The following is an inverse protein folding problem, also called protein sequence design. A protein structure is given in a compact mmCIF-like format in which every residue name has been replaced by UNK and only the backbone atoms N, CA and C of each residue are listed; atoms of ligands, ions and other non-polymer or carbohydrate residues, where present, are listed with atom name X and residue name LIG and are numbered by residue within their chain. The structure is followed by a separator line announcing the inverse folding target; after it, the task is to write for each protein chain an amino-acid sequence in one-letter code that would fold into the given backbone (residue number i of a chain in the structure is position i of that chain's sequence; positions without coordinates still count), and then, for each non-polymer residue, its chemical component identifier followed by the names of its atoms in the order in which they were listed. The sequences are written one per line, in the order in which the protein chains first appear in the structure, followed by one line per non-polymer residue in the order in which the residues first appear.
data_IF_540158178202
#
_entry.id   IF_540158178202
#
_cell.length_a   1.000
_cell.length_b   1.000
_cell.length_c   1.000
_cell.angle_alpha   90.00
_cell.angle_beta   90.00
_cell.angle_gamma   90.00
#
_symmetry.space_group_name_H-M   'P 1'
#
loop_
_entity.id
_entity.type
_entity.pdbx_description
1 polymer ?
#
# COMPACT_ATOMS: atom_id res chain seq x y z
N UNK A 1 -8.63 -10.65 -8.08
CA UNK A 1 -7.52 -11.35 -7.85
C UNK A 1 -6.45 -11.10 -7.09
N UNK A 2 -6.04 -12.20 -6.45
CA UNK A 2 -4.94 -11.32 -5.26
C UNK A 2 -3.63 -11.59 -6.06
N UNK A 3 -3.11 -12.56 -6.67
CA UNK A 3 -2.01 -12.37 -7.82
C UNK A 3 -2.51 -13.17 -9.12
N UNK A 4 -1.58 -12.76 -10.12
CA UNK A 4 -2.25 -13.05 -11.37
C UNK A 4 -1.02 -12.95 -12.23
N UNK A 5 -0.53 -13.58 -13.43
CA UNK A 5 0.17 -13.39 -14.77
C UNK A 5 -0.36 -12.36 -15.71
N UNK A 6 -1.23 -11.45 -15.28
CA UNK A 6 -2.00 -10.80 -16.37
C UNK A 6 -1.35 -9.32 -16.40
N UNK A 7 -1.45 -9.19 -17.81
CA UNK A 7 -0.50 -7.78 -18.11
C UNK A 7 1.44 -7.72 -17.62
N UNK A 8 1.58 -9.00 -16.41
CA UNK A 8 2.93 -8.77 -15.80
C UNK A 8 4.12 -10.12 -16.41
N UNK A 9 2.95 -11.15 -17.16
CA UNK A 9 3.95 -12.28 -17.37
C UNK A 9 3.79 -13.35 -16.07
N UNK A 10 5.36 -14.31 -16.39
CA UNK A 10 5.44 -14.91 -15.44
C UNK A 10 6.54 -14.64 -15.07
N UNK A 11 7.38 -13.44 -14.62
CA UNK A 11 8.24 -12.36 -14.04
C UNK A 11 7.62 -12.32 -12.22
N UNK A 12 6.25 -12.09 -12.70
CA UNK A 12 5.82 -11.99 -11.67
C UNK A 12 4.57 -13.10 -10.93
N UNK A 13 5.07 -13.90 -11.32
CA UNK A 13 4.45 -15.19 -10.82
C UNK A 13 5.30 -15.74 -9.62
N UNK A 14 4.49 -16.13 -8.41
CA UNK A 14 4.80 -16.85 -7.14
C UNK A 14 5.31 -18.07 -7.81
N UNK A 15 6.63 -18.04 -7.14
CA UNK A 15 7.60 -19.13 -7.48
C UNK A 15 7.78 -19.58 -6.32
N UNK A 16 7.85 -20.93 -5.93
CA UNK A 16 8.30 -21.80 -4.81
C UNK A 16 9.24 -22.67 -5.02
N UNK A 17 10.28 -22.63 -3.80
CA UNK A 17 11.62 -23.77 -3.94
C UNK A 17 10.55 -24.81 -3.21
N UNK A 18 11.54 -26.24 -3.63
CA UNK A 18 11.23 -27.13 -3.00
C UNK A 18 11.38 -27.03 -1.44
N UNK A 19 10.68 -27.33 -0.43
CA UNK A 19 10.67 -27.31 0.90
C UNK A 19 10.34 -25.63 1.40
N UNK A 20 9.98 -24.98 0.67
CA UNK A 20 9.60 -23.45 1.20
C UNK A 20 8.39 -23.40 1.86
N UNK A 21 8.46 -23.17 3.41
CA UNK A 21 7.55 -22.65 3.66
C UNK A 21 7.00 -21.86 3.29
N UNK A 22 5.65 -21.07 2.86
CA UNK A 22 4.95 -19.86 3.05
C UNK A 22 3.78 -19.62 3.35
N UNK A 23 3.79 -18.32 3.87
CA UNK A 23 1.97 -17.77 4.21
C UNK A 23 1.83 -16.20 4.26
N UNK A 24 0.98 -16.26 4.04
CA UNK A 24 0.76 -14.72 4.11
C UNK A 24 -1.01 -14.41 3.95
N UNK A 25 -1.13 -13.49 4.96
CA UNK A 25 -2.70 -13.40 4.11
C UNK A 25 -3.38 -12.03 3.08
N UNK A 26 -4.13 -12.83 3.03
CA UNK A 26 -4.65 -12.15 1.75
C UNK A 26 -5.93 -11.32 2.45
N UNK A 27 -6.39 -10.11 1.98
CA UNK A 27 -7.59 -9.38 2.96
C UNK A 27 -6.91 -8.80 3.63
N UNK A 28 -8.57 -8.37 4.58
CA UNK A 28 -9.77 -9.17 4.53
C UNK A 28 -10.45 -8.22 3.41
N UNK A 29 -11.36 -8.99 2.40
CA UNK A 29 -11.83 -8.42 1.65
C UNK A 29 -13.70 -7.83 2.35
N UNK A 30 -14.10 -7.12 2.44
CA UNK A 30 -15.57 -6.60 2.23
C UNK A 30 -16.58 -6.48 0.97
N UNK A 31 -17.72 -7.65 0.87
CA UNK A 31 -18.42 -7.68 -0.06
C UNK A 31 -19.62 -6.62 0.72
N UNK A 32 -19.96 -5.73 0.15
CA UNK A 32 -21.10 -5.13 0.52
C UNK A 32 -22.33 -4.61 -0.73
N UNK A 33 -23.76 -5.33 -0.19
CA UNK A 33 -24.97 -5.75 -0.88
C UNK A 33 -25.92 -4.85 -0.06
N UNK A 34 -27.01 -4.13 -1.11
CA UNK A 34 -27.56 -3.13 -0.69
C UNK A 34 -28.71 -3.02 -1.71
N UNK A 35 -29.83 -2.79 -1.71
CA UNK A 35 -31.25 -2.80 -2.22
C UNK A 35 -31.89 -1.95 -2.30
N UNK A 36 -32.81 -1.39 -3.21
CA UNK A 36 -33.43 0.06 -3.48
C UNK A 36 -35.26 -1.02 -3.65
N UNK A 37 -36.55 -0.36 -3.33
CA UNK A 37 -37.46 -0.88 -3.72
C UNK A 37 -38.30 -0.61 -5.03
N UNK A 38 -37.42 0.47 -5.49
CA UNK A 38 -37.26 1.40 -6.94
C UNK A 38 -36.48 1.09 -7.81
N UNK A 39 -36.25 1.41 -8.80
CA UNK A 39 -35.03 1.21 -9.74
C UNK A 39 -33.80 2.63 -9.42
N UNK A 40 -33.41 2.97 -8.67
CA UNK A 40 -32.86 4.44 -8.04
C UNK A 40 -31.43 3.98 -8.39
N UNK A 41 -30.93 3.36 -8.79
CA UNK A 41 -29.53 3.14 -9.01
C UNK A 41 -28.51 4.32 -8.67
N UNK A 42 -29.17 5.59 -8.64
CA UNK A 42 -28.28 6.75 -8.09
C UNK A 42 -28.54 6.56 -6.31
N UNK A 43 -29.26 5.72 -5.75
CA UNK A 43 -29.24 6.31 -4.20
C UNK A 43 -28.18 4.79 -4.01
N UNK A 44 -28.61 3.16 -4.43
CA UNK A 44 -27.86 2.18 -4.57
C UNK A 44 -26.51 2.99 -4.47
N UNK A 45 -26.18 3.79 -5.50
CA UNK A 45 -24.48 4.04 -6.09
C UNK A 45 -23.91 4.95 -4.71
N UNK A 46 -24.75 6.33 -3.96
CA UNK A 46 -24.63 7.22 -3.02
C UNK A 46 -24.00 6.20 -1.58
N UNK A 47 -25.20 5.54 -1.09
CA UNK A 47 -25.53 4.18 -0.09
C UNK A 47 -23.89 3.25 -0.06
N UNK A 48 -23.67 2.70 -1.59
CA UNK A 48 -22.39 2.16 -1.66
C UNK A 48 -20.97 3.01 -1.14
N UNK A 49 -21.32 4.16 -2.03
CA UNK A 49 -20.07 5.16 -1.65
C UNK A 49 -20.24 5.41 -0.11
N UNK A 50 -20.99 5.73 0.28
CA UNK A 50 -20.89 5.97 2.60
C UNK A 50 -20.52 4.89 3.00
N UNK A 51 -21.00 3.55 2.78
CA UNK A 51 -20.41 2.48 2.76
C UNK A 51 -18.78 2.28 2.74
N UNK A 52 -18.35 2.50 1.56
CA UNK A 52 -16.73 2.64 1.16
C UNK A 52 -16.24 3.46 2.09
N UNK A 53 -16.34 4.76 2.63
CA UNK A 53 -16.23 5.92 3.42
C UNK A 53 -15.94 4.97 4.98
N UNK A 54 -17.01 4.70 5.10
CA UNK A 54 -16.56 3.55 6.44
C UNK A 54 -15.35 3.03 6.80
N UNK A 55 -15.73 1.67 5.52
CA UNK A 55 -14.42 0.73 5.99
C UNK A 55 -13.65 1.31 5.47
N UNK A 56 -13.41 2.57 4.45
CA UNK A 56 -11.81 3.05 4.55
C UNK A 56 -11.25 3.41 5.78
N UNK A 57 -12.16 3.90 6.53
CA UNK A 57 -12.05 4.35 7.71
C UNK A 57 -11.99 3.24 9.25
N UNK A 58 -12.48 2.51 8.71
CA UNK A 58 -12.26 1.27 9.75
C UNK A 58 -10.84 0.39 9.77
N UNK A 59 -10.32 0.12 8.42
CA UNK A 59 -8.95 -0.08 8.36
C UNK A 59 -7.82 0.32 8.85
N UNK A 60 -7.00 -0.68 9.82
CA UNK A 60 -7.09 -1.92 9.66
C UNK A 60 -8.39 -2.67 10.64
N UNK A 61 -8.72 -3.26 9.67
CA UNK A 61 -9.48 -3.96 11.07
C UNK A 61 -9.23 -5.20 12.41
N UNK A 62 -10.19 -4.81 13.02
CA UNK A 62 -9.95 -5.37 13.98
C UNK A 62 -10.53 -7.05 14.49
N UNK A 63 -11.72 -6.89 13.82
CA UNK A 63 -12.15 -8.09 13.84
C UNK A 63 -11.97 -9.76 13.59
N UNK A 64 -10.38 -9.95 12.68
CA UNK A 64 -10.10 -10.85 12.45
C UNK A 64 -9.53 -11.52 13.57
N UNK A 65 -9.64 -12.65 14.06
CA UNK A 65 -9.19 -13.48 15.36
C UNK A 65 -7.98 -14.16 14.65
N UNK A 66 -7.42 -14.19 13.45
CA UNK A 66 -6.09 -14.96 13.12
C UNK A 66 -5.00 -14.65 13.71
N UNK A 67 -4.27 -15.29 14.39
CA UNK A 67 -3.14 -14.72 14.53
C UNK A 67 -1.93 -13.98 13.62
N UNK A 68 -1.98 -14.55 12.90
CA UNK A 68 -1.42 -14.05 11.21
C UNK A 68 -1.87 -12.78 10.67
N UNK A 69 -2.77 -12.08 10.98
CA UNK A 69 -3.88 -11.14 11.04
C UNK A 69 -2.77 -10.17 12.11
N UNK A 70 -1.94 -9.36 12.42
CA UNK A 70 -1.96 -7.92 12.95
C UNK A 70 -3.05 -7.05 12.67
N UNK A 71 -3.28 -6.81 14.27
CA UNK A 71 -4.70 -5.73 14.68
C UNK A 71 -4.01 -4.29 14.34
N UNK A 72 -4.92 -3.51 14.66
CA UNK A 72 -4.15 -1.80 13.85
C UNK A 72 -3.86 -1.23 14.79
N UNK A 73 -3.62 -1.58 16.24
CA UNK A 73 -2.16 -1.21 17.55
C UNK A 73 -1.53 -1.95 17.12
N UNK A 74 -1.12 -3.29 16.88
CA UNK A 74 0.13 -3.91 16.24
C UNK A 74 1.00 -3.18 14.87
N UNK A 75 0.66 -2.76 14.42
CA UNK A 75 0.97 -2.09 13.15
C UNK A 75 1.64 -0.57 13.43
N UNK A 76 2.46 0.05 12.45
CA UNK A 76 3.30 0.92 12.80
C UNK A 76 2.89 1.87 11.48
N UNK A 77 3.25 3.25 11.51
CA UNK A 77 2.82 4.38 9.99
C UNK A 77 4.39 5.20 9.92
N UNK A 78 4.47 5.40 8.20
CA UNK A 78 6.01 6.21 8.04
C UNK A 78 4.83 7.90 7.56
N UNK A 79 5.58 8.86 7.53
CA UNK A 79 5.26 9.94 7.11
C UNK A 79 6.88 10.74 7.03
N UNK A 80 6.33 12.06 5.55
CA UNK A 80 7.54 12.51 5.29
C UNK A 80 7.55 13.26 4.34
N UNK A 81 7.96 14.25 3.56
CA UNK A 81 7.72 15.35 2.99
C UNK A 81 9.38 14.19 1.71
N UNK A 82 8.40 13.83 0.18
CA UNK A 82 9.27 13.56 -0.94
C UNK A 82 9.23 15.12 -1.73
N UNK A 83 10.67 15.53 -1.80
CA UNK A 83 10.94 16.44 -2.69
C UNK A 83 11.84 16.43 -3.91
N UNK A 84 11.76 16.32 -5.46
CA UNK A 84 12.58 15.79 -6.25
C UNK A 84 13.12 17.17 -6.88
N UNK A 85 14.35 16.71 -7.71
CA UNK A 85 14.88 17.38 -8.47
C UNK A 85 15.72 16.98 -9.53
N UNK A 86 15.13 17.34 -10.54
CA UNK A 86 15.05 17.62 -11.75
C UNK A 86 16.32 18.34 -12.79
N UNK A 87 17.53 18.32 -12.49
CA UNK A 87 18.32 18.99 -13.57
C UNK A 87 18.40 20.53 -12.93
N UNK A 88 17.33 21.11 -12.04
CA UNK A 88 17.32 22.31 -11.58
C UNK A 88 18.50 22.37 -10.36
N UNK A 89 18.46 23.59 -9.70
CA UNK A 89 19.55 24.02 -8.40
C UNK A 89 17.94 23.40 -7.11
N UNK A 90 16.73 23.94 -7.35
CA UNK A 90 16.22 23.35 -6.58
C UNK A 90 15.40 22.58 -6.00
N UNK A 91 14.98 21.92 -5.47
CA UNK A 91 14.23 20.83 -5.07
C UNK A 91 12.57 21.33 -4.89
N UNK A 92 11.53 20.60 -5.41
CA UNK A 92 10.53 21.12 -5.72
C UNK A 92 9.23 19.80 -4.96
N UNK A 93 8.37 19.97 -4.47
CA UNK A 93 7.39 19.22 -3.86
C UNK A 93 7.10 18.02 -4.62
N UNK A 94 7.53 17.07 -4.39
CA UNK A 94 6.77 16.04 -5.13
C UNK A 94 4.99 15.72 -5.53
N UNK A 95 4.28 16.26 -5.88
CA UNK A 95 3.09 16.33 -5.75
C UNK A 95 2.14 15.16 -6.42
N UNK A 96 1.44 14.54 -5.81
CA UNK A 96 0.92 13.36 -6.45
C UNK A 96 1.37 12.53 -6.40
N UNK A 97 2.97 12.24 -5.92
CA UNK A 97 4.04 11.09 -6.11
C UNK A 97 3.18 9.50 -5.18
N UNK A 98 3.19 8.54 -5.44
CA UNK A 98 3.12 7.23 -5.25
C UNK A 98 4.48 7.37 -4.63
N UNK A 99 4.17 6.82 -2.72
CA UNK A 99 5.18 6.95 -1.79
C UNK A 99 5.22 5.61 -1.56
N UNK A 100 5.72 4.57 -1.49
CA UNK A 100 5.24 2.85 -0.58
C UNK A 100 6.46 2.52 -0.27
N UNK A 101 6.02 1.39 1.15
CA UNK A 101 6.84 0.54 1.34
C UNK A 101 6.74 -0.72 0.85
N UNK A 102 7.82 -1.31 0.56
CA UNK A 102 8.17 -2.94 -0.08
C UNK A 102 9.01 -3.42 0.57
N UNK A 103 9.28 -4.79 0.31
CA UNK A 103 10.18 -5.54 1.38
C UNK A 103 11.76 -4.86 0.68
N UNK A 104 12.71 -5.21 1.90
CA UNK A 104 13.78 -4.50 0.75
C UNK A 104 14.77 -5.35 -0.46
N UNK A 105 14.89 -4.64 -1.42
CA UNK A 105 15.56 -4.80 -2.94
C UNK A 105 16.09 -3.62 -3.28
N UNK A 106 16.65 -4.13 -4.37
CA UNK A 106 17.18 -2.82 -5.63
C UNK A 106 15.82 -2.16 -5.85
N UNK A 107 16.01 -0.92 -6.87
CA UNK A 107 15.57 0.29 -7.27
C UNK A 107 14.28 -0.55 -8.03
N UNK A 108 13.46 -0.43 -7.87
CA UNK A 108 12.18 -1.00 -8.94
C UNK A 108 11.53 -2.35 -8.47
N UNK A 109 12.72 -3.14 -7.72
CA UNK A 109 12.07 -4.84 -7.20
C UNK A 109 10.51 -4.44 -6.34
N UNK A 110 9.90 -3.57 -5.90
CA UNK A 110 8.54 -3.25 -5.98
C UNK A 110 7.42 -3.78 -6.52
N UNK A 111 8.12 -3.27 -8.06
CA UNK A 111 7.23 -3.92 -9.27
C UNK A 111 6.96 -5.36 -9.79
N UNK A 112 8.59 -6.26 -8.79
CA UNK A 112 8.07 -7.69 -9.17
C UNK A 112 8.09 -8.43 -7.57
N UNK A 113 7.77 -7.65 -6.65
CA UNK A 113 7.58 -8.46 -5.64
C UNK A 113 5.84 -8.78 -5.78
N UNK A 114 5.82 -10.26 -5.49
CA UNK A 114 4.63 -10.87 -5.41
C UNK A 114 3.86 -11.68 -3.73
N UNK A 115 5.81 -11.93 -3.04
CA UNK A 115 5.51 -12.99 -1.87
C UNK A 115 5.39 -11.77 -0.53
N UNK A 116 5.89 -10.79 -0.53
CA UNK A 116 6.11 -9.98 0.74
C UNK A 116 4.57 -8.98 0.63
N UNK A 117 4.54 -8.01 1.70
CA UNK A 117 3.73 -7.16 1.66
C UNK A 117 4.26 -5.91 1.36
N UNK A 118 3.14 -5.10 0.53
CA UNK A 118 3.62 -3.62 0.36
C UNK A 118 2.45 -2.50 0.35
N UNK A 119 2.60 -1.18 0.47
CA UNK A 119 2.01 -0.09 1.29
C UNK A 119 1.68 1.29 0.91
N UNK A 120 1.00 1.79 0.17
CA UNK A 120 1.10 2.75 -0.09
C UNK A 120 0.03 3.77 -0.11
N UNK A 121 0.50 5.53 -0.40
CA UNK A 121 -0.26 6.56 -0.20
C UNK A 121 0.19 7.72 -1.35
N UNK A 122 -0.69 8.06 -1.20
CA UNK A 122 -0.35 9.36 -2.51
C UNK A 122 0.42 10.42 -1.32
N UNK A 123 1.40 11.55 -1.87
CA UNK A 123 1.87 12.35 -1.70
C UNK A 123 0.90 13.48 -1.85
N UNK A 124 0.65 14.78 -1.09
CA UNK A 124 -0.45 15.65 -1.34
C UNK A 124 0.25 16.57 -2.14
N UNK A 125 -0.38 17.84 -2.11
CA UNK A 125 0.57 19.10 -3.12
C UNK A 125 2.05 19.65 -2.76
N UNK A 126 2.46 19.31 -1.12
CA UNK A 126 3.57 19.59 -0.83
C UNK A 126 4.59 18.49 -0.97
N UNK A 127 4.33 17.54 -1.34
CA UNK A 127 5.05 16.08 -1.39
C UNK A 127 4.90 15.37 0.03
N UNK A 128 3.96 15.93 0.99
CA UNK A 128 4.02 15.32 2.01
C UNK A 128 3.08 13.63 2.14
N UNK A 129 3.77 12.47 2.49
CA UNK A 129 2.99 11.39 3.00
C UNK A 129 2.66 11.03 4.37
N UNK A 130 1.65 10.20 4.26
CA UNK A 130 1.54 8.97 5.50
C UNK A 130 1.12 7.48 4.92
N UNK A 131 1.39 6.69 4.84
CA UNK A 131 1.78 5.62 4.93
C UNK A 131 1.00 4.98 6.51
N UNK A 132 0.03 4.21 6.49
CA UNK A 132 -0.75 4.25 8.30
C UNK A 132 -1.33 2.47 7.54
N UNK A 133 -0.47 1.78 8.91
CA UNK A 133 -1.48 0.39 9.53
C UNK A 133 -0.41 -0.11 8.55
N UNK A 134 0.94 0.07 8.88
CA UNK A 134 1.80 -0.84 8.16
C UNK A 134 2.08 -2.13 8.99
N UNK A 135 2.56 -3.12 8.90
CA UNK A 135 2.66 -4.56 9.50
C UNK A 135 4.42 -4.21 10.20
N UNK A 136 4.09 -4.68 11.25
CA UNK A 136 5.78 -4.63 11.68
C UNK A 136 6.66 -5.72 10.95
N UNK A 137 8.01 -4.72 10.39
CA UNK A 137 8.71 -5.52 9.45
C UNK A 137 9.35 -4.64 8.95
N UNK A 138 10.95 -4.73 8.21
CA UNK A 138 11.39 -4.19 7.48
C UNK A 138 11.38 -3.91 6.56
N UNK A 139 11.34 -2.85 5.84
CA UNK A 139 11.37 -2.07 4.26
C UNK A 139 12.10 -1.51 4.23
N UNK A 140 12.21 -1.45 2.68
CA UNK A 140 12.69 -0.11 1.91
C UNK A 140 11.55 0.94 1.36
N UNK A 141 11.52 2.32 1.31
CA UNK A 141 10.50 3.53 0.95
C UNK A 141 11.24 3.18 -0.17
N UNK A 142 9.91 3.28 -1.35
CA UNK A 142 10.11 3.61 -3.35
C UNK A 142 9.08 4.67 -3.29
N UNK A 143 9.46 5.37 -4.43
CA UNK A 143 8.71 6.25 -4.93
C UNK A 143 8.62 6.64 -6.48
N UNK A 144 7.27 6.44 -7.17
CA UNK A 144 6.88 7.40 -8.66
C UNK A 144 6.61 8.37 -8.52
N UNK A 145 6.82 9.31 -8.98
CA UNK A 145 6.43 10.72 -9.30
C UNK A 145 5.86 10.81 -10.65
N UNK A 146 4.63 11.15 -10.55
CA UNK A 146 4.13 12.02 -12.00
C UNK A 146 4.70 12.93 -12.81
N UNK A 147 5.30 12.71 -13.88
CA UNK A 147 5.82 13.99 -14.72
C UNK A 147 7.56 13.85 -14.72
N UNK A 148 8.05 12.94 -14.20
CA UNK A 148 9.64 12.99 -13.81
C UNK A 148 9.96 11.46 -14.08
N UNK A 149 11.16 11.62 -14.63
CA UNK A 149 11.48 10.04 -14.77
C UNK A 149 12.49 9.46 -13.54
N UNK A 150 11.69 8.42 -13.42
CA UNK A 150 12.79 7.66 -12.44
C UNK A 150 12.08 6.44 -11.76
N UNK A 151 12.46 5.55 -11.03
CA UNK A 151 11.69 5.03 -9.74
C UNK A 151 12.66 5.64 -8.72
N UNK A 152 12.15 5.89 -7.64
CA UNK A 152 13.17 6.38 -6.51
C UNK A 152 13.27 5.57 -5.18
N UNK A 153 14.28 5.62 -4.24
CA UNK A 153 14.27 4.55 -3.11
C UNK A 153 15.24 5.15 -2.19
N UNK A 154 14.73 5.20 -1.07
CA UNK A 154 14.88 5.55 -0.50
C UNK A 154 16.44 4.71 0.62
N UNK A 155 17.24 4.71 0.65
CA UNK A 155 18.73 4.09 0.99
C UNK A 155 18.37 2.97 2.40
N UNK A 156 18.31 4.10 3.00
CA UNK A 156 17.95 3.35 4.50
C UNK A 156 17.22 2.25 4.10
N UNK A 157 17.29 1.19 5.05
CA UNK A 157 15.68 0.46 5.42
C UNK A 157 15.31 1.19 6.31
N UNK A 158 13.58 0.78 6.82
CA UNK A 158 12.88 1.11 7.90
C UNK A 158 12.16 -0.02 8.38
N UNK A 159 12.43 0.18 9.44
CA UNK A 159 11.87 -0.65 10.75
C UNK A 159 10.63 -0.37 10.95
N UNK A 160 9.82 -1.00 10.85
CA UNK A 160 8.41 -0.28 11.30
C UNK A 160 8.05 -1.44 12.47
N UNK A 161 7.86 -0.94 13.89
CA UNK A 161 7.26 -1.56 14.99
C UNK A 161 5.56 -1.31 15.42
N UNK A 162 5.20 -1.95 15.97
CA UNK A 162 3.89 -1.79 16.82
C UNK A 162 3.52 -0.55 17.03
N UNK A 163 2.85 0.93 17.22
CA UNK A 163 2.31 2.24 17.87
C UNK A 163 3.19 3.14 17.51
N UNK A 164 4.60 2.87 16.35
CA UNK A 164 5.90 3.68 16.41
C UNK A 164 5.15 4.56 15.08
N UNK A 165 5.70 5.71 15.36
CA UNK A 165 5.25 6.81 14.03
C UNK A 165 6.89 7.15 13.74
N UNK A 166 6.70 7.12 12.33
CA UNK A 166 8.40 7.17 11.96
C UNK A 166 8.67 8.45 10.55
#
# INVERSE_FOLDING_TARGET
MFVSTHYAGEDVGMKFKAGEQWKKVFGPVFIYLNSASNNHKSALWQNAKSQMSKEIGSWPYNFPQSPDFPHSNQRGSVSGQLLVRDGGQNSMPAAHAQVGLAPPGNEGSWQYENKGYQFWSHADGEGNFWIKGVRPGNYNLFAWVPGTIGDYKYCPSINISPGFYY
#
